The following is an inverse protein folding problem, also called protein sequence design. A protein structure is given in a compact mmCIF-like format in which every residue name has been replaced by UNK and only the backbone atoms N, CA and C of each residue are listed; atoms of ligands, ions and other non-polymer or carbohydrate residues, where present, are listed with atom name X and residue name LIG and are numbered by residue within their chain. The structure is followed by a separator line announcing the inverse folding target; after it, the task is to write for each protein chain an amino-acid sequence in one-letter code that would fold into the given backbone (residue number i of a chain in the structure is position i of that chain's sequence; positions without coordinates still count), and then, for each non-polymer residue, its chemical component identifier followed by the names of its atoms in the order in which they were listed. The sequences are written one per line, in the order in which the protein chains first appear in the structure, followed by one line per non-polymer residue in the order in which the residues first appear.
data_IF_630143817609
#
_entry.id   IF_630143817609
#
_cell.length_a   1.000
_cell.length_b   1.000
_cell.length_c   1.000
_cell.angle_alpha   90.00
_cell.angle_beta   90.00
_cell.angle_gamma   90.00
#
_symmetry.space_group_name_H-M   'P 1'
#
loop_
_entity.id
_entity.type
_entity.pdbx_description
1 polymer ?
#
# COMPACT_ATOMS: atom_id res chain seq x y z
N UNK A 1 6.01 12.26 17.12
CA UNK A 1 5.21 12.39 15.77
C UNK A 1 5.52 11.39 15.13
N UNK A 2 4.81 10.51 14.23
CA UNK A 2 4.62 9.46 13.64
C UNK A 2 5.06 9.99 12.31
N UNK A 3 5.88 9.02 11.64
CA UNK A 3 6.13 9.33 10.45
C UNK A 3 5.79 8.02 9.37
N UNK A 4 5.21 8.39 8.31
CA UNK A 4 4.33 7.19 7.49
C UNK A 4 4.92 7.70 5.75
N UNK A 5 5.29 6.45 5.07
CA UNK A 5 5.61 6.16 4.07
C UNK A 5 4.13 5.70 3.37
N UNK A 6 3.61 6.17 2.31
CA UNK A 6 2.18 5.65 1.46
C UNK A 6 2.52 5.57 0.73
N UNK A 7 1.88 4.43 -0.21
CA UNK A 7 1.96 3.66 -1.74
C UNK A 7 0.76 3.45 -2.29
N UNK A 8 0.91 3.96 -3.44
CA UNK A 8 -0.62 3.80 -4.14
C UNK A 8 -0.03 2.93 -5.32
N UNK A 9 -0.65 2.06 -5.85
CA UNK A 9 -0.63 1.06 -7.05
C UNK A 9 -1.25 0.31 -7.41
N UNK A 10 -1.72 0.17 -8.60
CA UNK A 10 -2.31 -0.53 -9.64
C UNK A 10 -1.65 -2.10 -9.49
N UNK A 11 -2.97 -2.96 -9.44
CA UNK A 11 -2.77 -4.65 -9.10
C UNK A 11 -3.92 -4.84 -10.65
N UNK A 12 -3.37 -6.14 -11.21
CA UNK A 12 -4.42 -6.74 -11.74
C UNK A 12 -4.84 -7.64 -11.03
N UNK A 13 -6.24 -7.92 -11.01
CA UNK A 13 -7.22 -8.92 -10.53
C UNK A 13 -6.76 -9.97 -9.89
N UNK A 14 -6.11 -10.90 -10.91
CA UNK A 14 -5.64 -12.50 -11.34
C UNK A 14 -4.22 -12.42 -10.60
N UNK A 15 -3.56 -11.31 -10.13
CA UNK A 15 -2.19 -10.97 -9.35
C UNK A 15 -2.37 -10.15 -8.00
N UNK A 16 -3.88 -10.70 -7.97
CA UNK A 16 -3.86 -10.44 -6.31
C UNK A 16 -3.46 -10.87 -5.13
N UNK A 17 -3.88 -12.41 -5.32
CA UNK A 17 -3.85 -12.94 -4.44
C UNK A 17 -1.50 -13.54 -4.23
N UNK A 18 -1.10 -13.23 -5.28
CA UNK A 18 0.18 -13.16 -5.44
C UNK A 18 0.70 -12.22 -4.97
N UNK A 19 0.35 -10.95 -5.17
CA UNK A 19 0.63 -9.72 -4.06
C UNK A 19 0.89 -9.91 -3.10
N UNK A 20 -0.65 -10.06 -2.29
CA UNK A 20 -0.83 -10.00 -1.13
C UNK A 20 0.58 -10.94 -0.52
N UNK A 21 0.57 -12.30 -1.07
CA UNK A 21 1.71 -12.89 -0.47
C UNK A 21 2.93 -12.60 -0.02
N UNK A 22 3.42 -11.85 -1.62
CA UNK A 22 4.54 -10.93 -1.40
C UNK A 22 4.49 -9.88 -0.36
N UNK A 23 2.90 -9.06 -0.34
CA UNK A 23 2.90 -8.17 0.91
C UNK A 23 3.58 -8.01 2.62
N UNK A 24 2.30 -9.78 2.46
CA UNK A 24 2.47 -10.32 4.02
C UNK A 24 4.39 -10.58 4.49
N UNK A 25 4.80 -10.83 3.13
CA UNK A 25 6.47 -11.42 4.14
C UNK A 25 7.15 -9.89 3.65
N UNK A 26 6.87 -8.58 2.76
CA UNK A 26 7.39 -7.40 2.87
C UNK A 26 7.36 -6.84 4.44
N UNK A 27 6.22 -6.68 4.77
CA UNK A 27 5.59 -6.22 6.31
C UNK A 27 6.10 -6.72 7.54
N UNK A 28 6.26 -8.14 7.11
CA UNK A 28 6.92 -9.20 8.25
C UNK A 28 8.46 -8.76 8.76
N UNK A 29 8.71 -8.75 7.52
CA UNK A 29 10.56 -8.06 6.99
C UNK A 29 10.47 -6.31 7.96
N UNK A 30 9.33 -5.79 7.09
CA UNK A 30 9.52 -3.80 7.93
C UNK A 30 9.41 -4.20 9.23
N UNK A 31 8.40 -5.29 9.80
CA UNK A 31 8.21 -4.97 10.91
C UNK A 31 9.50 -5.84 11.98
N UNK A 32 10.16 -6.63 11.55
CA UNK A 32 11.34 -7.03 11.87
C UNK A 32 12.25 -5.84 12.13
N UNK A 33 12.83 -5.08 11.06
CA UNK A 33 13.29 -4.11 11.25
C UNK A 33 12.94 -3.15 12.20
N UNK A 34 11.89 -2.80 12.91
CA UNK A 34 11.36 -1.81 13.30
C UNK A 34 10.23 -0.83 13.25
N UNK A 35 9.71 -1.35 12.05
CA UNK A 35 8.61 -0.32 11.58
C UNK A 35 7.76 -0.91 12.71
N UNK A 36 6.39 0.44 13.22
CA UNK A 36 5.61 0.27 14.13
C UNK A 36 4.49 -0.60 13.23
N UNK A 37 4.17 -0.15 12.31
CA UNK A 37 3.06 -0.57 11.56
C UNK A 37 3.06 -0.52 9.59
N UNK A 38 2.93 -2.18 9.02
CA UNK A 38 2.29 -1.97 8.03
C UNK A 38 1.45 -2.53 7.53
N UNK A 39 0.85 -1.75 6.86
CA UNK A 39 -0.88 -2.06 6.61
C UNK A 39 -0.74 -1.83 4.92
N UNK A 40 -1.60 -2.71 4.51
CA UNK A 40 -2.38 -2.79 2.95
C UNK A 40 -3.41 -3.03 3.01
N UNK A 41 -4.51 -2.20 1.98
CA UNK A 41 -5.73 -2.09 2.09
C UNK A 41 -6.09 -2.43 0.39
N UNK A 42 -6.99 -3.25 0.16
CA UNK A 42 -7.22 -3.25 -1.62
C UNK A 42 -8.31 -2.89 -1.75
N UNK A 43 -8.74 -1.75 -2.48
CA UNK A 43 -10.39 -1.10 -2.71
C UNK A 43 -10.98 -1.80 -2.92
N UNK A 44 -12.27 -1.75 -2.61
CA UNK A 44 -13.31 -2.78 -3.28
C UNK A 44 -13.57 -1.85 -4.58
N UNK A 45 -15.19 -1.86 -4.22
CA UNK A 45 -15.79 -1.28 -5.63
C UNK A 45 -15.92 -0.09 -5.48
N UNK A 46 -15.13 0.84 -6.06
CA UNK A 46 -14.80 2.24 -6.25
C UNK A 46 -15.19 2.25 -7.43
N UNK A 47 -16.89 3.28 -7.06
CA UNK A 47 -17.55 4.03 -8.29
C UNK A 47 -16.42 5.45 -8.96
N UNK A 48 -16.40 5.71 -10.15
CA UNK A 48 -15.97 6.65 -10.73
C UNK A 48 -16.56 7.84 -10.44
N UNK A 49 -16.42 8.93 -9.60
CA UNK A 49 -17.07 9.64 -9.16
C UNK A 49 -17.36 10.09 -7.20
N UNK A 50 -17.37 9.06 -6.85
CA UNK A 50 -16.83 9.28 -5.36
C UNK A 50 -16.09 9.45 -4.59
N UNK A 51 -15.31 8.78 -5.16
CA UNK A 51 -13.38 8.84 -4.72
C UNK A 51 -12.59 9.59 -5.80
N UNK A 52 -13.29 10.39 -6.60
CA UNK A 52 -13.31 10.72 -7.61
C UNK A 52 -11.89 10.58 -8.77
N UNK A 53 -11.08 10.34 -7.64
CA UNK A 53 -9.80 10.67 -8.46
C UNK A 53 -9.01 9.23 -8.35
N UNK A 54 -9.55 8.50 -7.78
CA UNK A 54 -8.65 7.13 -7.69
C UNK A 54 -8.32 6.56 -9.19
N UNK A 55 -9.53 6.10 -9.68
CA UNK A 55 -9.32 5.43 -11.00
C UNK A 55 -9.00 6.31 -12.03
N UNK A 56 -9.16 7.43 -12.41
CA UNK A 56 -8.73 8.17 -12.93
C UNK A 56 -6.90 8.96 -12.32
N UNK A 57 -6.71 9.45 -11.75
CA UNK A 57 -5.35 9.84 -11.20
C UNK A 57 -4.44 8.73 -11.57
N UNK A 58 -4.81 7.30 -11.06
CA UNK A 58 -3.88 6.42 -11.61
C UNK A 58 -3.73 5.21 -12.95
N UNK A 59 -4.86 6.01 -13.88
CA UNK A 59 -5.34 5.59 -15.44
C UNK A 59 -5.34 4.20 -14.96
N UNK A 60 -6.40 3.54 -14.01
CA UNK A 60 -6.93 2.45 -13.90
C UNK A 60 -7.54 1.70 -14.98
N UNK A 61 -6.96 0.68 -15.18
CA UNK A 61 -7.20 -0.56 -16.22
C UNK A 61 -8.54 -1.11 -15.90
N UNK A 62 -9.31 -1.26 -16.81
CA UNK A 62 -10.83 -2.19 -15.75
C UNK A 62 -10.45 -3.90 -15.12
N UNK A 63 -9.17 -4.01 -15.57
CA UNK A 63 -9.17 -5.47 -14.82
C UNK A 63 -8.11 -5.54 -13.42
N UNK A 64 -8.03 -4.07 -13.50
CA UNK A 64 -7.09 -3.74 -12.12
C UNK A 64 -7.62 -2.96 -11.09
N UNK A 65 -7.31 -3.59 -9.79
CA UNK A 65 -7.53 -2.89 -8.39
C UNK A 65 -6.60 -2.05 -7.69
N UNK A 66 -7.06 -0.83 -7.02
CA UNK A 66 -6.26 -0.34 -6.84
C UNK A 66 -5.57 -0.91 -5.05
N UNK A 67 -4.12 -0.76 -5.08
CA UNK A 67 -4.08 -0.87 -3.30
C UNK A 67 -3.27 -0.07 -2.60
N UNK A 68 -3.32 0.38 -1.66
CA UNK A 68 -3.11 1.42 -0.47
C UNK A 68 -2.28 0.45 0.23
N UNK A 69 -1.02 1.16 0.65
CA UNK A 69 -0.28 0.31 1.72
C UNK A 69 0.50 1.58 2.42
N UNK A 70 0.68 1.34 3.69
CA UNK A 70 1.34 2.56 4.44
C UNK A 70 2.40 1.86 5.52
N UNK A 71 3.31 2.57 5.46
CA UNK A 71 4.66 2.10 6.47
C UNK A 71 4.48 3.27 7.48
N UNK A 72 4.47 3.05 9.30
CA UNK A 72 4.59 3.66 10.05
C UNK A 72 5.53 3.51 10.41
N UNK A 73 6.23 4.75 10.62
CA UNK A 73 7.94 4.90 11.87
C UNK A 73 7.47 5.19 12.82
N UNK A 74 8.74 5.43 13.96
CA UNK A 74 8.75 5.97 15.09
C UNK A 74 9.09 7.79 14.38
N UNK A 75 9.80 8.03 13.73
CA UNK A 75 10.32 9.15 13.15
C UNK A 75 10.97 8.89 11.64
N UNK A 76 11.11 10.38 11.12
CA UNK A 76 11.73 10.34 9.65
C UNK A 76 13.22 9.55 9.65
N UNK A 77 13.77 10.04 10.78
CA UNK A 77 15.14 9.56 10.85
C UNK A 77 15.47 8.09 11.19
N UNK A 78 14.03 7.37 12.28
CA UNK A 78 14.09 5.66 11.95
C UNK A 78 13.57 5.21 10.90
N UNK A 79 12.76 5.68 10.01
CA UNK A 79 12.43 5.11 8.59
C UNK A 79 13.97 5.02 7.52
N UNK A 80 14.80 6.25 7.81
CA UNK A 80 15.66 6.86 6.90
C UNK A 80 17.11 5.17 7.46
N UNK A 81 16.87 5.21 8.67
CA UNK A 81 17.62 3.72 9.27
C UNK A 81 16.98 2.18 8.66
N UNK A 82 15.58 2.04 8.79
CA UNK A 82 14.96 1.08 8.41
C UNK A 82 15.21 0.94 6.35
N UNK A 83 15.17 2.04 5.68
CA UNK A 83 15.64 1.61 4.81
C UNK A 83 16.94 1.88 4.34
#
# INVERSE_FOLDING_TARGET
MSYVDGFVLPVPKNKLAAYRKLARKAGKIWKEYGALEYIECVTGDVTPGKLTSFPQAMKLKADEVVVFSWIVYKSRAHRDKIN
#
